data_IF_516902854114
#
_entry.id   IF_516902854114
#
_cell.length_a   1.000
_cell.length_b   1.000
_cell.length_c   1.000
_cell.angle_alpha   90.00
_cell.angle_beta   90.00
_cell.angle_gamma   90.00
#
_symmetry.space_group_name_H-M   'P 1'
#
loop_
_entity.id
_entity.type
_entity.pdbx_description
1 polymer ?
#
# COMPACT_ATOMS: atom_id res chain seq x y z
N UNK A 1 -12.80 -22.29 1.41
CA UNK A 1 -11.28 -21.82 1.37
C UNK A 1 -10.77 -22.36 0.47
N UNK A 2 -9.57 -21.91 -0.55
CA UNK A 2 -9.05 -22.78 -1.79
C UNK A 2 -8.45 -23.66 -0.91
N UNK A 3 -7.57 -23.66 -2.42
CA UNK A 3 -6.84 -25.36 -2.04
C UNK A 3 -5.24 -25.31 -0.79
N UNK A 4 -4.83 -23.85 -0.90
CA UNK A 4 -3.81 -23.50 0.08
C UNK A 4 -4.47 -22.85 1.09
N UNK A 5 -3.50 -23.06 2.67
CA UNK A 5 -3.45 -22.11 3.21
C UNK A 5 -2.24 -22.37 4.18
N UNK A 6 -1.66 -20.96 4.54
CA UNK A 6 -0.74 -20.91 5.23
C UNK A 6 -1.37 -20.36 6.94
N UNK A 7 -1.07 -21.01 8.13
CA UNK A 7 -1.49 -20.58 9.10
C UNK A 7 -0.35 -19.91 10.14
N UNK A 8 -1.19 -18.52 10.62
CA UNK A 8 -0.53 -17.11 11.11
C UNK A 8 -0.23 -17.85 12.88
N UNK A 9 0.61 -17.62 13.35
CA UNK A 9 0.36 -17.90 14.69
C UNK A 9 -0.30 -16.90 16.05
N UNK A 10 -0.38 -15.99 15.42
CA UNK A 10 -1.34 -14.80 15.76
C UNK A 10 -2.66 -15.39 16.52
N UNK A 11 -2.88 -14.94 17.69
CA UNK A 11 -4.17 -15.36 18.39
C UNK A 11 -4.66 -17.35 18.36
N UNK A 12 -3.64 -18.08 18.80
CA UNK A 12 -3.60 -19.10 18.82
C UNK A 12 -4.09 -19.75 17.67
N UNK A 13 -3.16 -18.84 16.12
CA UNK A 13 -3.75 -19.33 14.66
C UNK A 13 -4.94 -19.07 13.88
N UNK A 14 -5.65 -18.37 14.58
CA UNK A 14 -7.21 -17.99 13.87
C UNK A 14 -7.28 -17.60 12.70
N UNK A 15 -6.06 -16.71 12.62
CA UNK A 15 -5.92 -16.12 11.38
C UNK A 15 -5.05 -16.84 10.15
N UNK A 16 -5.34 -17.08 8.79
CA UNK A 16 -4.28 -17.62 7.98
C UNK A 16 -4.16 -16.37 6.60
N UNK A 17 -3.58 -16.89 5.95
CA UNK A 17 -3.15 -16.39 4.41
C UNK A 17 -3.75 -17.62 3.26
N UNK A 18 -4.34 -17.11 2.65
CA UNK A 18 -5.35 -18.63 2.02
C UNK A 18 -6.03 -18.03 1.10
N UNK A 19 -6.31 -19.71 -0.08
CA UNK A 19 -6.86 -19.05 -1.14
C UNK A 19 -8.58 -18.98 -1.03
N UNK A 20 -8.64 -18.31 -2.25
CA UNK A 20 -11.24 -18.28 -2.25
C UNK A 20 -10.89 -19.03 -3.46
N UNK A 21 -12.33 -19.27 -4.23
CA UNK A 21 -12.60 -20.20 -4.78
C UNK A 21 -13.44 -19.00 -5.49
N UNK A 22 -13.60 -17.86 -4.70
CA UNK A 22 -14.30 -16.69 -5.50
C UNK A 22 -13.45 -16.48 -6.35
N UNK A 23 -13.89 -15.85 -8.23
CA UNK A 23 -13.24 -14.91 -8.99
C UNK A 23 -13.36 -13.61 -8.60
N UNK A 24 -14.15 -13.25 -7.03
CA UNK A 24 -14.32 -11.64 -6.80
C UNK A 24 -13.86 -11.89 -5.52
N UNK A 25 -13.54 -10.51 -4.70
CA UNK A 25 -13.06 -10.19 -3.19
C UNK A 25 -11.51 -10.20 -2.91
N UNK A 26 -10.96 -10.69 -3.76
CA UNK A 26 -9.39 -9.73 -3.70
C UNK A 26 -9.10 -8.41 -3.55
N UNK A 27 -8.47 -7.56 -2.60
CA UNK A 27 -8.50 -6.11 -2.51
C UNK A 27 -9.76 -5.55 -1.94
N UNK A 28 -10.70 -6.07 -1.48
CA UNK A 28 -12.04 -5.85 -1.25
C UNK A 28 -11.83 -6.26 0.69
N UNK A 29 -12.87 -5.17 1.15
CA UNK A 29 -13.55 -5.41 2.38
C UNK A 29 -14.21 -6.71 2.69
N UNK A 30 -13.92 -7.88 2.65
CA UNK A 30 -15.07 -8.91 2.40
C UNK A 30 -14.51 -9.86 3.45
N UNK A 31 -13.63 -10.16 4.11
CA UNK A 31 -13.16 -11.05 5.08
C UNK A 31 -13.29 -10.84 7.07
N UNK A 32 -13.88 -11.92 7.30
CA UNK A 32 -14.11 -11.63 8.69
C UNK A 32 -12.77 -11.66 9.60
N UNK A 33 -11.37 -11.84 8.96
CA UNK A 33 -10.01 -11.56 9.12
C UNK A 33 -8.68 -12.18 8.53
N UNK A 34 -9.41 -13.14 8.05
CA UNK A 34 -8.37 -13.93 7.01
C UNK A 34 -7.68 -13.14 5.69
N UNK A 35 -6.78 -13.49 5.02
CA UNK A 35 -6.27 -12.96 4.27
C UNK A 35 -5.97 -13.67 3.19
N UNK A 36 -6.99 -13.22 2.03
CA UNK A 36 -7.80 -14.09 1.01
C UNK A 36 -6.30 -13.48 -0.41
N UNK A 37 -6.30 -14.56 -1.14
CA UNK A 37 -5.15 -14.64 -2.30
C UNK A 37 -5.35 -15.09 -3.88
N UNK A 38 -5.06 -14.95 -4.60
CA UNK A 38 -6.01 -16.03 -5.74
C UNK A 38 -5.05 -17.36 -5.73
N UNK A 39 -5.93 -17.88 -6.28
CA UNK A 39 -5.55 -19.70 -6.25
C UNK A 39 -4.11 -19.84 -6.57
N UNK A 40 -3.48 -19.36 -7.91
CA UNK A 40 -2.18 -19.58 -8.23
C UNK A 40 -1.05 -18.78 -7.34
N UNK A 41 -1.14 -17.63 -6.82
CA UNK A 41 -0.87 -16.94 -5.94
C UNK A 41 -0.58 -17.27 -4.29
N UNK A 42 -1.44 -17.90 -3.59
CA UNK A 42 -1.31 -18.61 -2.32
C UNK A 42 -0.79 -20.35 -2.13
N UNK A 43 -0.55 -20.64 -3.89
CA UNK A 43 0.08 -21.85 -3.82
C UNK A 43 1.61 -21.52 -4.00
N UNK A 44 2.30 -20.46 -4.58
CA UNK A 44 3.77 -20.06 -4.98
C UNK A 44 4.00 -19.20 -3.44
N UNK A 45 3.29 -18.82 -2.63
CA UNK A 45 3.72 -18.93 -1.54
C UNK A 45 3.83 -20.34 -0.40
N UNK A 46 2.69 -21.20 -0.68
CA UNK A 46 2.44 -22.23 0.32
C UNK A 46 3.91 -23.34 -0.18
N UNK A 47 4.42 -23.06 -1.06
CA UNK A 47 5.40 -24.05 -1.87
C UNK A 47 6.57 -23.22 -1.52
N UNK A 48 6.74 -22.16 -1.02
CA UNK A 48 8.29 -21.29 -1.28
C UNK A 48 8.62 -20.68 0.31
N UNK A 49 7.49 -20.82 0.92
CA UNK A 49 7.36 -19.99 2.73
C UNK A 49 7.76 -20.99 3.49
N UNK A 50 8.74 -21.45 4.06
CA UNK A 50 8.88 -21.97 5.61
C UNK A 50 8.36 -21.80 6.47
N UNK A 51 8.04 -23.04 7.52
CA UNK A 51 7.25 -22.81 8.45
C UNK A 51 8.31 -22.07 9.44
N UNK A 52 7.36 -21.45 9.84
CA UNK A 52 8.62 -19.88 11.21
C UNK A 52 9.03 -19.02 10.52
N UNK A 53 8.51 -18.84 9.11
CA UNK A 53 8.47 -17.34 8.78
C UNK A 53 7.43 -16.28 9.20
N UNK A 54 8.59 -15.10 9.51
CA UNK A 54 8.12 -14.22 10.39
C UNK A 54 7.11 -13.46 9.42
N UNK A 55 5.57 -13.06 9.95
CA UNK A 55 5.00 -12.13 8.79
C UNK A 55 4.61 -11.08 10.03
N UNK A 56 4.74 -9.66 9.06
CA UNK A 56 4.35 -8.87 10.08
C UNK A 56 3.22 -7.96 8.98
N UNK A 57 2.12 -7.63 9.78
CA UNK A 57 1.14 -7.07 8.80
C UNK A 57 1.45 -5.66 9.11
N UNK A 58 1.12 -4.47 8.45
CA UNK A 58 1.09 -3.21 8.87
C UNK A 58 -0.22 -2.82 8.00
N UNK A 59 -0.18 -1.24 8.45
CA UNK A 59 -1.34 -0.45 7.62
C UNK A 59 -0.60 0.59 7.78
N UNK A 60 -0.11 0.81 6.50
CA UNK A 60 0.53 1.96 5.62
C UNK A 60 0.40 2.70 4.17
N UNK A 61 -0.50 3.15 4.56
CA UNK A 61 -1.08 3.47 3.27
C UNK A 61 -0.47 4.70 2.78
N UNK A 62 0.72 5.25 3.04
CA UNK A 62 2.22 6.30 2.10
C UNK A 62 3.07 5.18 2.42
N UNK A 63 3.88 5.17 1.64
CA UNK A 63 5.21 4.67 1.38
C UNK A 63 6.15 6.18 0.62
N UNK A 64 7.35 5.55 1.42
CA UNK A 64 8.48 6.68 0.68
C UNK A 64 9.62 6.05 0.62
N UNK A 65 10.41 6.24 -0.40
CA UNK A 65 11.75 6.35 -0.50
C UNK A 65 12.78 7.17 -1.34
N UNK A 66 13.98 7.07 -0.82
CA UNK A 66 14.81 8.19 -1.88
C UNK A 66 16.04 7.07 -2.14
N UNK A 67 15.74 7.10 -3.52
CA UNK A 67 16.71 6.18 -4.39
C UNK A 67 18.38 6.41 -4.54
N UNK A 68 18.78 5.68 -4.34
CA UNK A 68 20.79 6.17 -4.89
C UNK A 68 20.91 6.90 -5.80
N UNK A 69 20.30 7.42 -6.65
CA UNK A 69 20.27 8.47 -7.45
C UNK A 69 20.30 9.86 -7.24
N UNK A 70 18.96 9.58 -6.16
CA UNK A 70 18.87 10.67 -5.46
C UNK A 70 17.32 11.42 -5.39
N UNK A 71 16.18 10.27 -6.67
CA UNK A 71 15.22 10.50 -6.52
C UNK A 71 14.65 10.12 -5.06
N UNK A 72 13.42 11.23 -5.06
CA UNK A 72 12.51 10.86 -4.56
C UNK A 72 10.97 10.32 -4.55
N UNK A 73 10.56 9.16 -4.20
CA UNK A 73 9.66 8.62 -4.89
C UNK A 73 8.69 8.49 -3.66
N UNK A 74 7.04 8.88 -3.61
CA UNK A 74 6.23 8.62 -3.04
C UNK A 74 4.87 7.66 -3.28
N UNK A 75 4.56 6.91 -2.89
CA UNK A 75 3.09 6.24 -3.06
C UNK A 75 2.51 6.19 -2.43
N UNK A 76 1.22 6.88 -2.48
CA UNK A 76 0.10 6.92 -2.08
C UNK A 76 -1.34 5.75 -2.07
N UNK A 77 -1.90 5.56 -1.61
CA UNK A 77 -2.72 4.61 -1.42
C UNK A 77 -4.00 5.34 -0.39
N UNK A 78 -5.44 4.79 -0.88
CA UNK A 78 -6.27 4.69 0.14
C UNK A 78 -6.18 4.58 1.60
N UNK A 79 -6.68 5.22 2.55
CA UNK A 79 -6.26 4.75 3.65
C UNK A 79 -7.15 3.35 4.16
N UNK A 80 -6.98 3.02 5.01
CA UNK A 80 -8.08 1.73 5.24
C UNK A 80 -8.91 2.34 6.07
N UNK A 81 -10.36 1.98 5.64
CA UNK A 81 -11.56 2.57 6.18
C UNK A 81 -11.82 1.72 7.61
N UNK A 82 -12.47 2.19 8.57
CA UNK A 82 -13.09 1.25 9.40
C UNK A 82 -14.43 0.85 9.94
N UNK A 83 -15.40 1.44 8.86
CA UNK A 83 -16.82 1.20 8.86
C UNK A 83 -17.28 1.06 7.53
N UNK A 84 -18.47 0.71 7.06
CA UNK A 84 -18.24 0.43 5.63
C UNK A 84 -19.29 1.61 4.93
N UNK A 85 -19.53 2.60 5.81
CA UNK A 85 -19.62 3.97 5.18
C UNK A 85 -18.65 4.70 5.11
N UNK A 86 -17.10 4.63 5.12
CA UNK A 86 -16.67 5.33 5.52
C UNK A 86 -16.11 5.65 4.27
N UNK A 87 -16.01 6.78 3.56
CA UNK A 87 -14.97 6.97 2.10
C UNK A 87 -13.86 7.23 1.94
N UNK A 88 -12.96 6.24 1.78
CA UNK A 88 -11.58 6.40 1.93
C UNK A 88 -10.74 7.02 1.27
N UNK A 89 -11.38 7.92 0.15
CA UNK A 89 -10.90 8.75 -0.37
C UNK A 89 -10.66 10.26 -0.21
N UNK A 90 -11.73 10.55 1.20
CA UNK A 90 -11.44 11.88 2.09
C UNK A 90 -11.08 11.35 3.31
N UNK A 91 -10.92 9.95 3.85
CA UNK A 91 -10.69 9.76 4.87
C UNK A 91 -8.87 10.86 5.36
N UNK A 92 -8.72 11.29 6.18
CA UNK A 92 -7.17 11.14 6.29
C UNK A 92 -6.29 10.52 6.78
N UNK A 93 -4.64 10.78 5.85
CA UNK A 93 -3.81 10.06 6.21
C UNK A 93 -3.19 10.79 7.26
N UNK A 94 -2.57 9.60 8.10
CA UNK A 94 -1.23 10.22 9.43
C UNK A 94 -0.43 9.74 9.00
N UNK A 95 0.65 11.10 8.98
CA UNK A 95 1.90 10.90 8.68
C UNK A 95 2.62 10.33 10.16
N UNK A 96 3.47 9.35 10.18
CA UNK A 96 4.35 8.92 10.99
C UNK A 96 5.58 9.94 10.84
N UNK A 97 6.18 10.16 12.32
CA UNK A 97 8.01 10.95 11.74
C UNK A 97 8.37 10.50 10.89
N UNK A 98 8.91 9.95 10.67
CA UNK A 98 9.54 9.43 9.46
C UNK A 98 8.96 9.89 7.71
N UNK A 99 7.86 9.88 7.80
CA UNK A 99 7.00 10.40 6.60
C UNK A 99 6.92 11.96 6.58
N UNK A 100 7.00 12.60 7.84
CA UNK A 100 6.60 14.15 7.89
C UNK A 100 8.14 14.35 7.83
N UNK A 101 9.20 14.14 7.76
CA UNK A 101 10.26 14.57 7.94
C UNK A 101 10.37 14.25 6.12
N UNK A 102 10.41 12.88 5.68
CA UNK A 102 10.34 13.44 4.36
C UNK A 102 9.64 14.22 3.45
N UNK A 103 8.35 14.28 4.17
CA UNK A 103 7.31 15.51 3.27
C UNK A 103 7.98 16.93 3.40
N UNK A 104 8.84 17.24 4.53
CA UNK A 104 9.04 18.55 4.77
C UNK A 104 10.26 19.10 4.23
N UNK A 105 11.43 17.81 3.93
CA UNK A 105 12.66 17.73 3.22
C UNK A 105 12.80 18.81 2.04
N UNK A 106 13.74 19.96 2.17
CA UNK A 106 14.41 21.16 1.13
C UNK A 106 13.89 20.35 -0.29
N UNK A 107 14.30 18.86 -0.23
CA UNK A 107 14.41 18.22 -1.23
C UNK A 107 13.15 17.78 -1.91
N UNK A 108 11.96 17.86 -1.44
CA UNK A 108 10.53 17.12 -1.73
C UNK A 108 10.21 18.46 -2.14
N UNK A 109 9.60 18.44 -3.39
CA UNK A 109 8.72 19.42 -3.73
C UNK A 109 7.02 19.46 -3.05
N UNK A 110 6.88 20.57 -2.15
CA UNK A 110 5.54 19.83 -1.53
C UNK A 110 3.83 20.22 -2.61
N UNK A 111 4.30 20.84 -3.70
CA UNK A 111 2.95 20.93 -4.88
C UNK A 111 2.77 19.48 -5.38
N UNK A 112 3.95 18.74 -5.80
CA UNK A 112 3.96 17.23 -6.34
C UNK A 112 3.57 16.33 -5.06
N UNK A 113 4.06 16.57 -3.99
CA UNK A 113 3.49 15.88 -2.82
C UNK A 113 2.24 15.85 -2.60
N UNK A 114 1.90 16.96 -2.48
CA UNK A 114 0.54 17.60 -2.01
C UNK A 114 -0.85 16.41 -3.03
N UNK A 115 -0.52 16.59 -4.66
CA UNK A 115 -0.85 16.30 -5.49
C UNK A 115 -1.06 14.62 -5.45
N UNK A 116 -0.03 14.00 -5.27
CA UNK A 116 0.42 12.62 -4.69
C UNK A 116 -0.45 12.03 -4.00
N UNK A 117 -1.04 13.16 -2.06
CA UNK A 117 -1.59 12.77 -0.89
C UNK A 117 -3.26 13.30 -1.69
N UNK A 118 -3.70 13.74 -2.39
CA UNK A 118 -5.06 14.02 -2.60
C UNK A 118 -5.28 13.39 -3.86
N UNK A 119 -4.66 12.79 -4.87
CA UNK A 119 -4.62 11.66 -6.05
C UNK A 119 -5.35 10.27 -6.06
N UNK A 120 -3.54 9.89 -4.02
CA UNK A 120 -3.93 8.71 -3.82
C UNK A 120 -3.88 7.41 -4.70
N UNK A 121 -3.34 7.72 -6.04
CA UNK A 121 -3.84 6.75 -7.25
C UNK A 121 -2.82 5.62 -6.78
N UNK A 122 -2.11 5.10 -5.94
CA UNK A 122 -1.19 3.94 -5.65
C UNK A 122 -0.42 3.83 -6.63
N UNK A 123 -0.06 4.29 -7.43
CA UNK A 123 1.46 4.34 -8.37
C UNK A 123 2.22 5.30 -7.28
N UNK A 124 3.89 4.85 -7.45
CA UNK A 124 5.15 6.04 -7.40
C UNK A 124 4.61 7.27 -8.07
N UNK A 125 5.12 7.88 -7.66
CA UNK A 125 5.44 9.60 -7.89
C UNK A 125 6.89 10.18 -7.81
N UNK A 126 7.85 10.45 -8.51
CA UNK A 126 8.36 11.42 -8.28
C UNK A 126 8.30 12.56 -8.32
N UNK A 127 8.90 12.91 -6.21
CA UNK A 127 8.42 14.12 -5.94
C UNK A 127 9.69 15.17 -5.54
N UNK A 128 10.28 15.19 -6.77
CA UNK A 128 11.80 15.99 -6.42
C UNK A 128 12.31 16.25 -8.14
N UNK A 129 11.40 15.64 -8.97
CA UNK A 129 11.47 15.71 -10.57
C UNK A 129 10.94 17.17 -10.82
N UNK A 130 11.83 18.28 -11.10
CA UNK A 130 11.21 19.40 -11.69
C UNK A 130 10.37 19.24 -12.87
N UNK A 131 9.45 19.64 -13.06
CA UNK A 131 8.67 19.11 -14.42
C UNK A 131 9.28 20.04 -14.98
N UNK A 132 10.10 19.25 -15.85
CA UNK A 132 10.42 19.74 -17.14
C UNK A 132 9.42 19.84 -18.17
N UNK A 133 8.32 20.32 -18.43
CA UNK A 133 7.55 20.91 -18.97
C UNK A 133 5.88 21.89 -18.82
N UNK A 134 6.55 23.34 -18.75
CA UNK A 134 5.87 24.23 -19.06
C UNK A 134 5.91 24.22 -20.72
N UNK A 135 4.65 24.11 -21.53
CA UNK A 135 4.47 24.32 -22.28
C UNK A 135 4.36 25.90 -22.92
N UNK A 136 5.46 26.53 -23.54
CA UNK A 136 5.89 27.74 -23.40
C UNK A 136 4.41 28.63 -24.38
N UNK A 137 4.10 29.46 -23.54
CA UNK A 137 2.82 30.26 -23.99
C UNK A 137 3.65 30.90 -25.69
N UNK A 138 2.46 30.47 -26.05
CA UNK A 138 2.40 31.41 -27.99
C UNK A 138 1.94 31.91 -27.30
N UNK A 139 2.17 32.95 -28.24
CA UNK A 139 1.41 34.39 -28.22
C UNK A 139 -0.16 34.19 -29.32
#
# INVERSE_FOLDING_TARGET
>A
MGHHAIRLAAFGGVYLLHGTNADFGIGMRVSSGCIRLRDGDIKALFNTVPVGTSVRIINTPIKASVEPDGSRLVEVHQPLSKAIDDDPKVLPIVLNEQMTKFRNAPQTDAQVMEQAMEHRSGMPVNVNAHTAEQPANEI
#
